data_IF_865599896754
#
_entry.id   IF_865599896754
#
_cell.length_a   1.000
_cell.length_b   1.000
_cell.length_c   1.000
_cell.angle_alpha   90.00
_cell.angle_beta   90.00
_cell.angle_gamma   90.00
#
_symmetry.space_group_name_H-M   'P 1'
#
loop_
_entity.id
_entity.type
_entity.pdbx_description
1 polymer ?
#
# COMPACT_ATOMS: atom_id res chain seq x y z
N UNK A 1 -0.08 5.47 6.10
CA UNK A 1 -1.18 4.88 6.42
C UNK A 1 -1.34 4.01 7.03
N UNK A 2 -2.44 3.70 8.12
CA UNK A 2 -2.31 2.20 8.63
C UNK A 2 -3.68 1.62 9.14
N UNK A 3 -3.89 0.69 9.32
CA UNK A 3 -5.42 0.46 9.85
C UNK A 3 -5.42 -0.80 10.64
N UNK A 4 -5.61 -0.77 11.89
CA UNK A 4 -5.80 -1.99 12.73
C UNK A 4 -6.85 -2.25 13.27
N UNK A 5 -7.20 -4.09 12.54
CA UNK A 5 -8.12 -4.78 13.76
C UNK A 5 -8.87 -4.39 14.91
N UNK A 6 -9.76 -4.27 15.49
CA UNK A 6 -9.96 -4.49 17.02
C UNK A 6 -9.65 -5.62 17.49
N UNK A 7 -9.39 -7.01 16.70
CA UNK A 7 -8.91 -7.89 17.44
C UNK A 7 -7.26 -7.59 17.66
N UNK A 8 -7.26 -6.37 17.28
CA UNK A 8 -5.30 -6.48 17.41
C UNK A 8 -4.61 -7.43 16.58
N UNK A 9 -5.07 -8.42 16.11
CA UNK A 9 -4.71 -9.43 15.47
C UNK A 9 -3.90 -8.57 14.00
N UNK A 10 -4.63 -7.76 12.81
CA UNK A 10 -4.52 -7.67 11.73
C UNK A 10 -4.36 -6.03 11.28
N UNK A 11 -3.24 -5.89 10.86
CA UNK A 11 -2.43 -4.41 10.42
C UNK A 11 -2.39 -4.40 9.13
N UNK A 12 -3.12 -3.25 8.17
CA UNK A 12 -2.99 -2.89 7.20
C UNK A 12 -1.99 -1.45 7.02
N UNK A 13 -0.78 -1.94 6.43
CA UNK A 13 -0.38 -0.44 5.98
C UNK A 13 -0.64 -0.19 4.56
N UNK A 14 -0.25 1.02 4.55
CA UNK A 14 -0.26 1.61 2.93
C UNK A 14 0.83 3.00 3.13
N UNK A 15 2.10 2.31 2.05
CA UNK A 15 3.10 3.43 2.13
C UNK A 15 3.41 3.91 0.23
N UNK A 16 4.04 4.86 0.08
CA UNK A 16 4.60 5.76 -1.05
C UNK A 16 5.47 4.64 -1.69
N UNK A 17 5.44 4.47 -2.87
CA UNK A 17 6.17 3.80 -3.78
C UNK A 17 7.14 4.80 -4.18
N UNK A 18 8.55 4.37 -4.52
CA UNK A 18 9.42 5.19 -5.04
C UNK A 18 10.15 3.94 -6.09
N UNK A 19 10.97 4.83 -7.24
CA UNK A 19 11.06 4.57 -8.57
C UNK A 19 12.45 5.05 -9.01
N UNK A 20 13.59 4.72 -9.97
CA UNK A 20 14.19 5.50 -9.96
C UNK A 20 14.01 6.13 -12.15
N UNK A 21 14.33 7.31 -12.13
CA UNK A 21 14.13 7.29 -13.31
C UNK A 21 15.98 7.89 -13.98
N UNK A 22 15.81 8.60 -15.23
CA UNK A 22 17.71 9.17 -15.64
C UNK A 22 17.62 10.51 -14.83
N UNK A 23 16.67 11.10 -14.19
CA UNK A 23 17.03 12.42 -13.18
C UNK A 23 16.80 12.22 -11.85
N UNK A 24 16.80 11.59 -11.43
CA UNK A 24 17.14 10.91 -9.97
C UNK A 24 15.49 9.84 -9.52
N UNK A 25 14.80 10.15 -8.22
CA UNK A 25 13.36 9.54 -7.81
C UNK A 25 12.28 9.71 -7.78
N UNK A 26 11.64 9.06 -8.75
CA UNK A 26 10.24 9.73 -8.39
C UNK A 26 9.29 8.90 -7.63
N UNK A 27 7.95 9.38 -6.89
CA UNK A 27 7.09 8.50 -6.02
C UNK A 27 6.13 8.36 -7.31
N UNK A 28 5.67 7.23 -7.21
CA UNK A 28 4.02 6.72 -7.71
C UNK A 28 3.26 7.75 -7.29
N UNK A 29 2.02 8.36 -8.00
CA UNK A 29 1.32 8.99 -7.72
C UNK A 29 -0.16 8.01 -7.61
N UNK A 30 0.11 6.60 -8.73
CA UNK A 30 -1.35 6.12 -8.65
C UNK A 30 -0.89 4.49 -8.37
N UNK A 31 0.58 4.00 -7.41
CA UNK A 31 0.93 3.22 -6.82
C UNK A 31 1.06 3.08 -5.39
N UNK A 32 0.60 2.07 -4.50
CA UNK A 32 0.83 2.29 -3.00
C UNK A 32 1.50 0.94 -2.82
N UNK A 33 2.43 0.63 -2.12
CA UNK A 33 3.08 -0.92 -1.45
C UNK A 33 1.56 -0.69 -0.37
N UNK A 34 1.07 -1.67 -0.14
CA UNK A 34 0.61 -2.72 0.66
C UNK A 34 0.87 -3.32 1.66
N UNK A 35 1.16 -3.77 2.72
CA UNK A 35 1.76 -4.46 3.37
C UNK A 35 0.85 -4.95 4.74
N UNK A 36 0.36 -6.36 4.60
CA UNK A 36 -0.56 -6.41 5.42
C UNK A 36 0.45 -7.73 6.87
N UNK A 37 -0.10 -7.58 7.75
CA UNK A 37 0.72 -7.96 9.18
C UNK A 37 -0.26 -8.67 9.56
N UNK A 38 -0.30 -10.11 10.12
CA UNK A 38 -1.49 -11.16 11.03
C UNK A 38 -0.50 -11.32 12.17
N UNK A 39 -0.61 -11.45 13.24
CA UNK A 39 -0.12 -11.54 14.45
C UNK A 39 1.37 -11.57 14.49
N UNK A 40 2.08 -10.35 13.87
CA UNK A 40 3.40 -9.83 13.71
C UNK A 40 4.37 -10.79 12.70
N UNK A 41 3.15 -11.22 12.05
CA UNK A 41 3.96 -11.58 10.96
C UNK A 41 3.56 -11.14 9.14
N UNK A 42 4.26 -10.50 8.65
CA UNK A 42 3.78 -10.25 7.30
C UNK A 42 3.77 -11.20 6.55
N UNK A 43 2.28 -11.18 5.61
CA UNK A 43 1.89 -12.24 4.92
C UNK A 43 1.24 -11.77 3.47
N UNK A 44 1.89 -10.76 3.22
CA UNK A 44 1.08 -9.79 2.29
C UNK A 44 2.22 -8.19 2.01
N UNK A 45 2.79 -8.15 1.04
CA UNK A 45 3.26 -7.19 1.00
C UNK A 45 3.63 -6.88 -0.94
N UNK A 46 2.73 -6.18 -1.43
CA UNK A 46 2.34 -5.82 -2.63
C UNK A 46 1.72 -5.08 -3.55
N UNK A 47 2.40 -4.07 -4.64
CA UNK A 47 1.96 -2.72 -4.74
C UNK A 47 0.47 -2.92 -5.04
N UNK A 48 -0.02 -2.15 -5.26
CA UNK A 48 -1.74 -2.05 -5.15
C UNK A 48 -1.70 -0.66 -6.01
N UNK A 49 -2.78 -0.24 -6.83
CA UNK A 49 -3.52 0.83 -7.38
C UNK A 49 -4.46 1.64 -6.27
N UNK A 50 -4.24 3.02 -6.40
CA UNK A 50 -4.82 4.22 -5.52
C UNK A 50 -6.12 3.77 -5.53
N UNK A 51 -6.60 3.31 -6.82
CA UNK A 51 -8.14 3.28 -7.10
C UNK A 51 -8.45 2.01 -6.34
N UNK A 52 -7.99 1.04 -6.09
CA UNK A 52 -7.86 -0.21 -5.51
C UNK A 52 -8.16 -0.03 -3.89
N UNK A 53 -6.96 0.99 -3.64
CA UNK A 53 -6.92 0.95 -2.28
C UNK A 53 -7.60 1.86 -1.42
N UNK A 54 -8.67 2.73 -2.29
CA UNK A 54 -9.50 3.72 -2.08
C UNK A 54 -10.89 2.42 -1.54
N UNK A 55 -11.21 1.73 -2.54
CA UNK A 55 -11.88 0.89 -1.91
C UNK A 55 -11.84 -0.40 -0.97
N UNK A 56 -10.74 -0.68 -0.92
CA UNK A 56 -10.17 -1.42 0.14
C UNK A 56 -10.40 -0.65 1.73
N UNK A 57 -10.02 1.06 1.45
CA UNK A 57 -9.99 1.34 2.71
C UNK A 57 -11.71 1.56 2.84
N UNK A 58 -13.04 1.95 2.40
CA UNK A 58 -13.89 1.95 3.00
C UNK A 58 -14.58 0.54 3.33
N UNK A 59 -13.76 -0.37 2.66
CA UNK A 59 -14.28 -1.51 2.90
C UNK A 59 -13.70 -2.45 4.87
N UNK A 60 -11.89 -1.67 5.18
CA UNK A 60 -11.36 -1.64 6.05
C UNK A 60 -12.17 -1.09 7.48
N UNK A 61 -12.98 0.65 6.80
CA UNK A 61 -13.84 0.95 8.11
C UNK A 61 -15.04 0.69 8.14
N UNK A 62 -15.56 0.23 7.13
CA UNK A 62 -16.84 -0.27 7.12
C UNK A 62 -16.69 -1.68 7.76
N UNK A 63 -15.57 -2.45 8.33
CA UNK A 63 -15.07 -3.59 9.26
C UNK A 63 -14.47 -3.00 10.96
N UNK A 64 -14.62 -1.70 10.92
CA UNK A 64 -14.37 -1.17 12.42
C UNK A 64 -12.82 -1.05 12.41
N UNK A 65 -12.12 -0.99 11.58
CA UNK A 65 -10.43 -0.84 11.36
C UNK A 65 -10.25 0.95 12.12
N UNK A 66 -9.43 0.49 13.26
CA UNK A 66 -8.75 1.83 13.37
C UNK A 66 -7.82 2.39 13.09
N UNK A 67 -7.65 3.85 12.30
CA UNK A 67 -6.85 4.64 11.66
C UNK A 67 -5.75 5.02 12.79
N UNK A 68 -5.12 4.09 12.35
CA UNK A 68 -3.12 4.13 13.55
C UNK A 68 -2.09 4.77 12.53
N UNK A 69 -0.90 5.07 13.50
CA UNK A 69 0.41 5.42 12.99
C UNK A 69 1.37 4.50 12.60
N UNK A 70 2.02 3.81 11.88
CA UNK A 70 3.11 3.45 12.00
C UNK A 70 4.31 4.12 11.92
N UNK A 71 5.03 3.95 12.80
CA UNK A 71 6.88 4.68 12.51
C UNK A 71 7.82 4.40 11.88
N UNK A 72 7.73 3.17 11.58
CA UNK A 72 9.02 2.09 11.14
C UNK A 72 8.24 1.72 9.84
N UNK A 73 8.97 2.23 8.66
CA UNK A 73 8.97 1.84 7.18
C UNK A 73 9.62 1.07 6.78
N UNK A 74 8.66 -0.11 5.99
CA UNK A 74 9.67 -0.83 5.28
C UNK A 74 10.25 -0.12 3.65
N UNK A 75 11.47 -0.78 3.33
CA UNK A 75 11.66 -0.44 1.80
C UNK A 75 10.79 -0.19 1.02
N UNK A 76 10.30 0.95 0.58
CA UNK A 76 9.97 1.51 -0.76
C UNK A 76 10.17 1.58 -1.74
N UNK A 77 11.52 1.42 -2.37
CA UNK A 77 12.00 1.33 -3.76
C UNK A 77 11.30 -0.33 -3.90
N UNK A 78 10.93 -0.03 -5.24
CA UNK A 78 10.44 -0.79 -6.50
C UNK A 78 11.25 -0.52 -8.14
N UNK A 79 10.62 -1.34 -8.52
CA UNK A 79 11.25 -1.52 -10.15
C UNK A 79 10.28 -0.79 -10.92
N UNK A 80 10.78 0.38 -11.63
CA UNK A 80 9.66 1.15 -12.72
C UNK A 80 8.83 0.07 -13.46
N UNK A 81 8.91 -1.02 -14.21
CA UNK A 81 7.71 -1.38 -14.53
C UNK A 81 7.29 -2.32 -13.98
N UNK A 82 7.20 -2.32 -12.54
CA UNK A 82 6.53 -2.82 -11.38
C UNK A 82 5.06 -1.78 -11.30
N UNK A 83 5.74 -0.67 -11.09
CA UNK A 83 5.38 0.41 -10.25
C UNK A 83 3.67 1.09 -11.86
N UNK A 84 4.69 0.96 -13.42
CA UNK A 84 3.90 1.36 -14.30
C UNK A 84 2.49 0.65 -14.22
N UNK A 85 2.95 -1.08 -14.47
CA UNK A 85 1.91 -2.29 -14.56
C UNK A 85 0.75 -2.35 -13.27
N UNK A 86 0.81 -1.73 -12.15
CA UNK A 86 0.16 -1.54 -11.36
C UNK A 86 -1.10 0.27 -11.45
N UNK A 87 0.12 0.97 -11.30
CA UNK A 87 -0.50 2.19 -11.33
C UNK A 87 -1.69 2.55 -13.32
N UNK A 88 -1.34 1.38 -14.20
CA UNK A 88 -2.46 1.21 -15.22
C UNK A 88 -2.71 -0.29 -15.65
N UNK A 89 -3.26 -0.85 -14.39
CA UNK A 89 -3.85 -2.04 -14.35
C UNK A 89 -5.63 -1.55 -14.44
N UNK A 90 -6.00 -0.37 -13.58
CA UNK A 90 -7.29 0.13 -14.26
C UNK A 90 -7.37 1.11 -15.21
N UNK A 91 -6.61 1.48 -16.10
CA UNK A 91 -6.05 2.86 -17.50
C UNK A 91 -6.94 1.91 -18.71
N UNK A 92 -6.69 0.77 -18.35
CA UNK A 92 -7.53 -0.17 -19.94
C UNK A 92 -8.74 -0.03 -20.40
N UNK A 93 -9.30 1.30 -20.86
CA UNK A 93 -10.30 1.30 -21.19
C UNK A 93 -10.82 1.40 -22.85
#
# INVERSE_FOLDING_TARGET
>A
MQFQSESLNTVVDYYEVKYFTSTGTEVSKNARLKVVTYKGKTFEKAPINVYDMAEEIDILLENNYAVTINTKRPAQFMSRMTVDKVAQARTKF
#
